data_IF_029378561185
#
_entry.id   IF_029378561185
#
_cell.length_a   1.000
_cell.length_b   1.000
_cell.length_c   1.000
_cell.angle_alpha   90.00
_cell.angle_beta   90.00
_cell.angle_gamma   90.00
#
_symmetry.space_group_name_H-M   'P 1'
#
loop_
_entity.id
_entity.type
_entity.pdbx_description
1 polymer ?
#
# COMPACT_ATOMS: atom_id res chain seq x y z
N UNK A 1 17.05 24.56 -6.58
CA UNK A 1 16.45 24.79 -5.53
C UNK A 1 14.90 24.55 -5.65
N UNK A 2 15.32 22.78 -5.93
CA UNK A 2 13.99 21.96 -5.73
C UNK A 2 14.32 20.47 -4.71
N UNK A 3 13.48 20.77 -3.66
CA UNK A 3 13.61 19.76 -2.62
C UNK A 3 13.14 18.33 -3.31
N UNK A 4 14.18 16.97 -3.45
CA UNK A 4 13.60 15.97 -3.71
C UNK A 4 12.95 15.70 -2.13
N UNK A 5 12.10 15.75 -2.58
CA UNK A 5 10.38 14.94 -1.99
C UNK A 5 11.34 13.82 -1.27
N UNK A 6 11.83 12.97 -0.53
CA UNK A 6 11.94 12.12 0.17
C UNK A 6 10.47 11.14 0.69
N UNK A 7 10.12 10.77 -0.56
CA UNK A 7 8.80 10.15 0.24
C UNK A 7 9.10 8.93 1.01
N UNK A 8 9.31 9.02 1.94
CA UNK A 8 9.20 7.83 3.43
C UNK A 8 8.61 6.88 2.70
N UNK A 9 8.70 6.25 2.15
CA UNK A 9 8.39 5.01 1.78
C UNK A 9 7.40 4.05 2.76
N UNK A 10 6.66 4.39 3.58
CA UNK A 10 5.32 3.78 4.82
C UNK A 10 5.21 2.64 4.09
N UNK A 11 5.55 1.99 2.82
CA UNK A 11 4.63 0.47 2.68
C UNK A 11 5.69 -0.06 1.84
N UNK A 12 5.73 -1.36 1.96
CA UNK A 12 6.16 -2.16 0.91
C UNK A 12 5.49 -2.43 0.11
N UNK A 13 5.78 -2.65 -0.95
CA UNK A 13 5.41 -3.43 -1.98
C UNK A 13 5.76 -4.27 -3.07
N UNK A 14 5.62 -4.99 -3.78
CA UNK A 14 5.54 -5.48 -5.10
C UNK A 14 5.19 -5.83 -6.06
N UNK A 15 6.16 -5.04 -7.10
CA UNK A 15 5.69 -4.71 -8.81
C UNK A 15 5.82 -5.74 -9.55
N UNK A 16 4.61 -6.35 -9.91
CA UNK A 16 4.06 -6.98 -11.11
C UNK A 16 4.48 -6.46 -12.14
N UNK A 17 3.97 -7.41 -13.75
CA UNK A 17 4.56 -6.84 -14.61
C UNK A 17 3.23 -6.09 -15.31
N UNK A 18 2.47 -6.29 -14.55
CA UNK A 18 1.13 -5.67 -14.95
C UNK A 18 0.58 -5.15 -13.80
N UNK A 19 0.68 -4.24 -12.89
CA UNK A 19 0.36 -4.46 -11.75
C UNK A 19 0.73 -4.42 -10.28
N UNK A 20 0.77 -3.33 -9.06
CA UNK A 20 1.37 -3.51 -7.99
C UNK A 20 0.39 -4.36 -6.57
N UNK A 21 1.51 -5.11 -5.93
CA UNK A 21 1.09 -5.65 -4.64
C UNK A 21 1.39 -4.84 -3.48
N UNK A 22 0.62 -4.67 -2.59
CA UNK A 22 1.13 -3.99 -1.31
C UNK A 22 1.28 -5.34 -0.16
N UNK A 23 2.87 -5.35 0.31
CA UNK A 23 2.96 -6.53 0.94
C UNK A 23 3.36 -6.16 2.44
N UNK A 24 3.37 -4.66 2.63
CA UNK A 24 2.94 -4.47 4.22
C UNK A 24 2.80 -2.85 4.31
N UNK A 25 2.63 -2.41 5.39
CA UNK A 25 2.48 -0.83 5.92
C UNK A 25 3.02 -0.55 7.09
N UNK A 26 3.54 0.58 7.09
CA UNK A 26 4.12 0.64 8.85
C UNK A 26 3.17 0.75 9.79
N UNK A 27 2.98 0.37 10.87
CA UNK A 27 1.80 -0.15 11.88
C UNK A 27 1.58 1.28 12.87
N UNK A 28 2.42 2.27 12.75
CA UNK A 28 2.22 3.30 13.43
C UNK A 28 1.46 4.26 12.73
N UNK A 29 1.02 4.24 11.46
CA UNK A 29 0.06 4.88 10.37
C UNK A 29 -1.77 5.02 11.12
N UNK A 30 -2.18 5.89 11.77
CA UNK A 30 -3.64 5.56 12.00
C UNK A 30 -4.59 5.73 10.67
N UNK A 31 -4.05 6.65 10.04
CA UNK A 31 -4.83 6.69 8.43
C UNK A 31 -4.10 6.52 7.50
N UNK A 32 -4.28 5.10 6.86
CA UNK A 32 -3.65 4.68 5.55
C UNK A 32 -4.26 5.02 4.24
N UNK A 33 -3.33 5.53 3.24
CA UNK A 33 -3.69 5.90 2.18
C UNK A 33 -3.07 5.23 1.08
N UNK A 34 -3.51 4.17 0.67
CA UNK A 34 -2.88 3.30 -0.24
C UNK A 34 -3.34 3.69 -1.38
N UNK A 35 -2.12 3.93 -2.62
CA UNK A 35 -1.78 4.83 -3.63
C UNK A 35 -2.62 4.33 -4.88
N UNK A 36 -3.16 4.94 -5.98
CA UNK A 36 -3.78 4.33 -6.80
C UNK A 36 -2.76 3.44 -8.24
N UNK A 37 -1.56 4.18 -8.06
CA UNK A 37 -0.34 3.98 -9.12
C UNK A 37 0.77 3.70 -8.20
N UNK A 38 1.99 3.28 -8.48
CA UNK A 38 2.94 2.78 -7.65
C UNK A 38 3.66 2.69 -9.03
N UNK A 39 4.80 3.60 -9.18
CA UNK A 39 6.11 3.22 -10.24
C UNK A 39 5.25 3.58 -11.53
N UNK A 40 4.11 4.05 -11.75
CA UNK A 40 2.83 4.01 -13.21
C UNK A 40 2.17 2.50 -13.28
N UNK A 41 2.12 2.25 -12.58
CA UNK A 41 1.82 0.55 -12.43
C UNK A 41 0.55 0.98 -11.57
N UNK A 42 -1.07 -0.05 -11.88
CA UNK A 42 -1.81 0.05 -10.52
C UNK A 42 -1.78 -0.62 -9.32
N UNK A 43 -2.31 -0.48 -8.53
CA UNK A 43 -2.09 -1.15 -7.15
C UNK A 43 -3.38 -1.61 -7.20
N UNK A 44 -3.42 -3.31 -7.75
CA UNK A 44 -4.19 -3.63 -7.38
C UNK A 44 -4.76 -4.89 -6.85
N UNK A 45 -3.94 -5.59 -5.97
CA UNK A 45 -3.62 -6.27 -4.39
C UNK A 45 -3.06 -5.80 -3.50
N UNK A 46 -3.75 -6.27 -2.08
CA UNK A 46 -3.00 -6.32 -0.87
C UNK A 46 -2.47 -8.17 -0.55
N UNK A 47 -1.38 -8.15 -0.22
CA UNK A 47 -0.91 -9.43 0.21
C UNK A 47 -1.51 -9.64 1.44
N UNK A 48 -1.09 -11.26 2.04
CA UNK A 48 -1.60 -11.50 3.22
C UNK A 48 -0.51 -11.00 4.23
N UNK A 49 -1.29 -10.46 5.33
CA UNK A 49 -1.04 -9.81 6.55
C UNK A 49 -0.53 -8.48 6.27
N UNK A 50 -0.75 -7.67 5.29
CA UNK A 50 0.19 -6.13 4.38
C UNK A 50 -0.48 -5.30 5.51
N UNK A 51 -1.49 -5.37 6.58
CA UNK A 51 -1.73 -4.24 7.61
C UNK A 51 -1.92 -4.73 8.60
N UNK A 52 -1.62 -6.41 9.26
CA UNK A 52 -1.75 -7.13 10.43
C UNK A 52 -0.71 -6.87 11.37
N UNK A 53 -1.42 -6.23 12.19
CA UNK A 53 -0.41 -6.13 13.42
C UNK A 53 -0.35 -4.03 13.95
N UNK A 54 -1.28 -3.46 12.51
CA UNK A 54 -1.30 -1.98 12.59
C UNK A 54 -1.98 -1.43 13.57
N UNK A 55 -1.97 -0.24 14.20
CA UNK A 55 -3.08 0.31 14.66
C UNK A 55 -3.61 1.69 13.68
N UNK A 56 -3.92 0.61 12.71
CA UNK A 56 -4.66 1.76 11.23
C UNK A 56 -6.18 1.70 11.67
N UNK A 57 -6.43 2.78 11.79
CA UNK A 57 -7.91 3.17 12.37
C UNK A 57 -8.86 3.19 11.33
N UNK A 58 -8.41 3.76 10.38
CA UNK A 58 -8.46 4.16 8.68
C UNK A 58 -7.79 3.66 7.78
N UNK A 59 -8.43 2.90 6.52
CA UNK A 59 -7.42 2.52 5.24
C UNK A 59 -8.52 2.75 3.95
N UNK A 60 -7.84 3.54 2.97
CA UNK A 60 -8.51 4.43 1.80
C UNK A 60 -7.73 3.26 0.82
N UNK A 61 -8.34 1.98 0.16
CA UNK A 61 -8.65 1.54 -0.86
C UNK A 61 -8.17 2.11 -2.24
N UNK A 62 -7.69 1.68 -3.24
CA UNK A 62 -7.45 2.28 -4.54
C UNK A 62 -8.54 2.01 -5.08
N UNK A 63 -9.19 2.98 -6.18
CA UNK A 63 -10.63 2.25 -6.68
C UNK A 63 -9.94 0.55 -7.73
N UNK A 64 -8.98 0.51 -8.27
CA UNK A 64 -8.05 -0.65 -9.22
C UNK A 64 -7.95 -1.54 -7.96
N UNK A 65 -8.58 -1.82 -6.74
CA UNK A 65 -8.10 -2.93 -6.09
C UNK A 65 -8.67 -3.75 -6.40
N UNK A 66 -8.46 -5.36 -6.92
CA UNK A 66 -9.15 -6.80 -6.74
C UNK A 66 -8.94 -7.26 -6.03
N UNK A 67 -7.96 -7.68 -5.60
CA UNK A 67 -7.33 -8.95 -4.38
C UNK A 67 -7.36 -7.87 -3.16
N UNK A 68 -7.42 -8.67 -1.88
CA UNK A 68 -7.12 -8.65 -0.93
C UNK A 68 -6.53 -9.94 -0.40
N UNK A 69 -5.45 -10.06 0.45
CA UNK A 69 -4.68 -11.13 0.86
C UNK A 69 -5.45 -11.46 2.04
N UNK A 70 -5.06 -12.72 2.90
CA UNK A 70 -5.35 -13.55 4.03
C UNK A 70 -5.25 -12.66 5.24
N UNK A 71 -5.93 -12.66 6.18
CA UNK A 71 -5.81 -11.65 7.10
C UNK A 71 -4.86 -10.55 7.30
N UNK A 72 -5.13 -9.91 5.61
CA UNK A 72 -4.48 -8.48 5.24
C UNK A 72 -4.75 -7.04 6.37
N UNK A 73 -5.85 -7.15 6.62
CA UNK A 73 -6.22 -6.64 8.01
C UNK A 73 -6.43 -7.18 9.60
#
# INVERSE_FOLDING_TARGET
>A
MMAEQEEKEVFSCRQEKDHVVITGWEPEEKTVQVPDTVGGLPVTALDAYAFSGGKHEEIRLPVSMKRIGHYAF
#
